data_IF_692100695083
#
_entry.id   IF_692100695083
#
_cell.length_a   1.000
_cell.length_b   1.000
_cell.length_c   1.000
_cell.angle_alpha   90.00
_cell.angle_beta   90.00
_cell.angle_gamma   90.00
#
_symmetry.space_group_name_H-M   'P 1'
#
loop_
_entity.id
_entity.type
_entity.pdbx_description
1 polymer ?
#
# COMPACT_ATOMS: atom_id res chain seq x y z
N UNK A 1 -14.18 3.57 16.77
CA UNK A 1 -15.35 3.10 16.74
C UNK A 1 -15.71 2.22 15.34
N UNK A 2 -15.78 0.98 15.35
CA UNK A 2 -15.70 -0.21 13.99
C UNK A 2 -16.98 0.31 12.91
N UNK A 3 -16.82 0.45 11.91
CA UNK A 3 -18.29 0.69 10.99
C UNK A 3 -18.46 -0.80 10.95
N UNK A 4 -20.24 -0.81 10.44
CA UNK A 4 -20.77 -1.82 9.89
C UNK A 4 -20.18 -2.10 9.09
N UNK A 5 -19.95 -1.56 8.22
CA UNK A 5 -18.99 -2.02 6.73
C UNK A 5 -18.13 -2.87 7.18
N UNK A 6 -17.05 -2.32 8.28
CA UNK A 6 -15.90 -2.95 8.31
C UNK A 6 -16.13 -4.24 8.85
N UNK A 7 -16.78 -4.19 10.01
CA UNK A 7 -17.52 -5.51 10.43
C UNK A 7 -17.96 -6.57 9.28
N UNK A 8 -19.01 -6.40 8.43
CA UNK A 8 -18.68 -7.24 7.69
C UNK A 8 -18.16 -7.50 6.21
N UNK A 9 -17.05 -6.84 6.19
CA UNK A 9 -15.40 -7.37 5.16
C UNK A 9 -15.13 -8.45 6.32
N UNK A 10 -15.17 -7.94 7.77
CA UNK A 10 -13.71 -9.16 8.56
C UNK A 10 -14.75 -10.51 8.41
N UNK A 11 -15.92 -10.25 8.94
CA UNK A 11 -16.69 -11.78 8.99
C UNK A 11 -16.83 -12.11 7.39
N UNK A 12 -16.85 -11.68 6.05
CA UNK A 12 -16.67 -12.15 5.01
C UNK A 12 -15.15 -12.90 4.78
N UNK A 13 -14.11 -12.10 5.41
CA UNK A 13 -12.88 -12.78 4.87
C UNK A 13 -12.28 -13.77 6.00
N UNK A 14 -12.83 -13.86 7.22
CA UNK A 14 -13.28 -15.18 7.86
C UNK A 14 -13.95 -16.24 7.32
N UNK A 15 -14.81 -16.31 6.32
CA UNK A 15 -15.65 -17.06 5.50
C UNK A 15 -15.16 -17.73 4.50
N UNK A 16 -14.49 -16.51 3.74
CA UNK A 16 -13.43 -17.23 2.84
C UNK A 16 -12.53 -17.84 3.52
N UNK A 17 -11.65 -17.87 4.57
CA UNK A 17 -10.47 -18.82 4.91
C UNK A 17 -11.16 -20.04 5.04
N UNK A 18 -12.37 -20.09 5.79
CA UNK A 18 -12.70 -21.23 6.48
C UNK A 18 -13.21 -22.01 4.94
N UNK A 19 -13.91 -21.22 4.27
CA UNK A 19 -14.62 -22.16 2.90
C UNK A 19 -12.96 -22.20 2.53
N UNK A 20 -11.97 -21.47 1.77
CA UNK A 20 -11.34 -22.47 1.50
C UNK A 20 -9.95 -23.68 1.86
N UNK A 21 -10.50 -23.80 3.32
CA UNK A 21 -9.86 -25.32 3.97
C UNK A 21 -10.66 -26.28 4.16
N UNK A 22 -12.00 -25.90 3.35
CA UNK A 22 -12.83 -26.73 3.40
C UNK A 22 -12.99 -27.51 1.77
N UNK A 23 -11.59 -26.58 1.18
CA UNK A 23 -11.98 -27.15 -0.37
C UNK A 23 -10.57 -27.82 -0.42
N UNK A 24 -10.85 -28.24 -2.19
CA UNK A 24 -9.11 -28.93 -2.54
C UNK A 24 -8.90 -28.04 -4.06
N UNK A 25 -7.58 -28.15 -4.69
CA UNK A 25 -7.54 -27.45 -5.74
C UNK A 25 -7.84 -26.30 -6.08
N UNK A 26 -7.56 -25.34 -7.40
CA UNK A 26 -7.45 -24.57 -7.71
C UNK A 26 -8.25 -23.60 -7.16
N UNK A 27 -9.73 -23.96 -6.75
CA UNK A 27 -10.71 -23.30 -6.56
C UNK A 27 -10.33 -22.94 -4.63
N UNK A 28 -9.65 -23.78 -4.16
CA UNK A 28 -9.55 -23.80 -2.68
C UNK A 28 -8.09 -22.16 -2.63
N UNK A 29 -6.95 -22.61 -3.13
CA UNK A 29 -6.35 -20.98 -3.72
C UNK A 29 -7.18 -19.98 -4.22
N UNK A 30 -7.58 -19.90 -5.21
CA UNK A 30 -7.94 -18.25 -5.26
C UNK A 30 -8.74 -18.11 -4.23
N UNK A 31 -10.10 -18.53 -3.28
CA UNK A 31 -10.97 -18.14 -2.43
C UNK A 31 -9.66 -17.75 -1.28
N UNK A 32 -8.93 -18.23 -1.30
CA UNK A 32 -7.64 -17.45 0.16
C UNK A 32 -6.94 -16.52 -0.59
N UNK A 33 -6.52 -16.36 -1.59
CA UNK A 33 -6.06 -15.24 -2.03
C UNK A 33 -7.14 -14.24 -2.16
N UNK A 34 -8.40 -14.20 -2.57
CA UNK A 34 -9.22 -13.11 -2.40
C UNK A 34 -9.62 -12.72 -0.77
N UNK A 35 -9.62 -13.76 -0.08
CA UNK A 35 -10.00 -13.43 0.77
C UNK A 35 -8.36 -12.36 1.60
N UNK A 36 -7.59 -12.67 1.87
CA UNK A 36 -6.12 -12.14 1.75
C UNK A 36 -6.02 -11.19 0.98
N UNK A 37 -6.40 -10.97 -0.25
CA UNK A 37 -6.45 -9.37 -0.66
C UNK A 37 -7.62 -8.72 0.02
N UNK A 38 -8.96 -9.23 0.61
CA UNK A 38 -9.60 -8.07 1.10
C UNK A 38 -8.85 -7.64 2.38
N UNK A 39 -8.74 -8.56 3.14
CA UNK A 39 -7.84 -8.13 4.57
C UNK A 39 -6.61 -7.12 4.18
N UNK A 40 -5.63 -7.45 3.19
CA UNK A 40 -4.73 -5.85 2.66
C UNK A 40 -5.93 -4.98 2.59
N UNK A 41 -6.67 -5.03 1.62
CA UNK A 41 -7.55 -3.91 1.32
C UNK A 41 -7.85 -2.87 2.70
N UNK A 42 -8.84 -4.19 3.79
CA UNK A 42 -9.50 -3.65 4.63
C UNK A 42 -7.97 -2.50 5.71
N UNK A 43 -7.30 -3.13 5.79
CA UNK A 43 -5.99 -2.82 6.51
C UNK A 43 -5.34 -1.00 6.06
N UNK A 44 -5.56 -1.17 4.77
CA UNK A 44 -4.57 -0.24 4.08
C UNK A 44 -5.66 0.96 3.82
N UNK A 45 -7.28 0.49 3.77
CA UNK A 45 -8.03 1.85 3.87
C UNK A 45 -8.33 2.20 5.16
N UNK A 46 -8.33 1.17 6.22
CA UNK A 46 -8.45 1.98 7.45
C UNK A 46 -7.23 3.14 8.12
N UNK A 47 -6.20 2.40 7.80
CA UNK A 47 -4.88 3.40 7.96
C UNK A 47 -4.85 4.52 6.60
N UNK A 48 -4.75 4.54 5.91
CA UNK A 48 -5.53 5.98 5.18
C UNK A 48 -6.31 6.85 5.22
N UNK A 49 -7.60 6.15 5.99
CA UNK A 49 -8.37 6.84 6.36
C UNK A 49 -8.12 7.52 7.57
N UNK A 50 -7.30 6.93 8.38
CA UNK A 50 -6.85 7.53 9.61
C UNK A 50 -5.71 9.00 9.53
N UNK A 51 -4.92 8.74 8.55
CA UNK A 51 -3.85 9.84 8.13
C UNK A 51 -4.84 10.49 7.87
N UNK A 52 -6.20 10.64 6.63
CA UNK A 52 -6.68 11.80 5.96
C UNK A 52 -7.20 12.49 7.03
N UNK A 53 -7.86 12.10 8.52
CA UNK A 53 -8.34 12.59 9.80
C UNK A 53 -7.47 13.36 10.12
N UNK A 54 -6.07 12.81 10.24
CA UNK A 54 -5.14 13.91 10.88
C UNK A 54 -4.70 14.98 9.86
N UNK A 55 -4.58 15.12 8.85
CA UNK A 55 -4.69 16.08 7.86
C UNK A 55 -5.81 16.57 7.61
N UNK A 56 -7.62 16.39 7.64
CA UNK A 56 -8.19 17.09 8.10
C UNK A 56 -7.54 17.79 8.98
N UNK A 57 -7.76 17.41 10.73
CA UNK A 57 -7.69 18.22 11.56
C UNK A 57 -6.12 19.05 11.73
N UNK A 58 -5.16 18.84 11.14
CA UNK A 58 -3.81 19.58 10.66
C UNK A 58 -4.65 21.02 9.83
N UNK A 59 -5.37 20.77 8.89
CA UNK A 59 -6.11 21.90 8.26
C UNK A 59 -6.75 22.40 9.25
N UNK A 60 -7.24 22.00 10.16
CA UNK A 60 -8.57 22.84 11.42
C UNK A 60 -7.36 23.77 12.08
N UNK A 61 -6.21 23.06 12.29
CA UNK A 61 -5.15 23.77 13.06
C UNK A 61 -4.75 25.10 12.55
N UNK A 62 -4.62 25.25 11.45
CA UNK A 62 -4.05 26.08 10.59
C UNK A 62 -5.36 27.36 10.26
N UNK A 63 -6.02 26.41 10.01
CA UNK A 63 -7.40 27.58 9.77
C UNK A 63 -7.48 28.48 10.87
N UNK A 64 -7.70 27.91 12.61
CA UNK A 64 -7.42 28.59 13.62
C UNK A 64 -6.27 29.44 13.71
N UNK A 65 -5.13 29.21 13.70
CA UNK A 65 -3.88 30.51 13.72
C UNK A 65 -3.94 31.23 12.52
N UNK A 66 -4.30 30.88 11.35
CA UNK A 66 -4.76 32.00 10.23
C UNK A 66 -5.70 32.85 10.93
N UNK A 67 -6.85 33.24 11.34
CA UNK A 67 -7.77 33.54 12.05
C UNK A 67 -7.35 34.32 13.12
N UNK A 68 -6.50 33.87 14.27
CA UNK A 68 -6.05 34.40 15.53
C UNK A 68 -4.80 35.20 15.17
N UNK A 69 -4.09 35.30 14.20
CA UNK A 69 -3.05 35.99 13.91
C UNK A 69 -2.37 36.48 15.14
N UNK A 70 -3.06 37.68 15.53
CA UNK A 70 -2.55 38.51 16.66
C UNK A 70 -2.42 38.38 18.01
N UNK A 71 -3.71 37.18 17.90
CA UNK A 71 -3.44 36.64 19.55
C UNK A 71 -2.57 35.93 19.75
N UNK A 72 -2.03 34.97 18.49
CA UNK A 72 -1.67 33.87 19.00
C UNK A 72 -0.12 34.30 19.14
N UNK A 73 0.11 35.39 18.73
CA UNK A 73 1.56 36.02 19.17
C UNK A 73 1.93 36.66 20.07
N UNK A 74 0.82 37.06 21.07
CA UNK A 74 0.73 37.27 22.33
C UNK A 74 1.10 36.23 23.55
N UNK A 75 -0.01 35.04 23.28
CA UNK A 75 0.45 34.39 24.34
C UNK A 75 1.23 32.88 24.24
N UNK A 76 1.92 33.08 23.31
CA UNK A 76 2.86 31.51 23.08
C UNK A 76 2.30 30.13 22.93
N UNK A 77 0.74 30.45 22.56
CA UNK A 77 0.24 29.59 22.22
C UNK A 77 0.26 29.05 20.86
N UNK A 78 1.70 29.60 19.52
CA UNK A 78 1.67 29.18 18.55
C UNK A 78 2.48 27.61 18.45
N UNK A 79 3.49 27.95 19.24
CA UNK A 79 4.05 26.57 19.34
C UNK A 79 4.34 24.76 19.07
N UNK A 80 2.56 24.90 20.20
CA UNK A 80 2.24 23.55 20.87
C UNK A 80 1.60 22.74 19.25
N UNK A 81 0.62 23.89 18.88
CA UNK A 81 -0.43 23.76 17.78
C UNK A 81 0.02 23.74 16.31
N UNK A 82 1.24 24.20 16.06
CA UNK A 82 2.35 24.12 15.38
C UNK A 82 2.51 22.70 14.53
N UNK A 83 3.73 21.98 16.10
CA UNK A 83 4.12 20.64 16.32
C UNK A 83 3.18 19.62 15.82
N UNK A 84 1.94 19.83 16.31
CA UNK A 84 0.48 18.55 16.12
C UNK A 84 0.35 18.66 14.91
N UNK A 85 0.30 20.12 14.29
CA UNK A 85 0.06 20.18 12.73
C UNK A 85 1.31 19.62 11.79
N UNK A 86 1.94 20.08 12.00
CA UNK A 86 2.97 19.17 11.61
C UNK A 86 3.69 17.57 11.57
N UNK A 87 2.90 17.19 12.77
CA UNK A 87 2.85 15.33 12.58
C UNK A 87 1.50 14.97 12.30
N UNK A 88 0.45 15.71 11.99
CA UNK A 88 -0.41 15.06 10.92
C UNK A 88 -0.45 15.22 10.08
N UNK A 89 0.64 16.48 9.32
CA UNK A 89 1.27 16.46 8.02
C UNK A 89 1.79 15.07 7.48
N UNK A 90 2.35 14.17 8.07
CA UNK A 90 3.90 13.25 7.99
C UNK A 90 2.25 12.03 7.17
N UNK A 91 3.28 11.76 6.44
CA UNK A 91 1.90 10.60 5.43
C UNK A 91 2.62 9.23 5.39
N UNK A 92 2.85 8.34 6.32
CA UNK A 92 4.27 7.17 6.19
C UNK A 92 2.50 6.36 5.22
N UNK A 93 1.53 6.55 5.45
CA UNK A 93 0.97 5.56 4.41
C UNK A 93 0.89 5.40 3.31
N UNK A 94 0.16 6.70 2.99
CA UNK A 94 -0.35 7.37 1.90
C UNK A 94 1.36 7.14 1.03
N UNK A 95 2.69 7.21 2.06
CA UNK A 95 4.23 7.05 1.05
C UNK A 95 4.30 5.04 0.28
N UNK A 96 3.66 4.68 1.88
CA UNK A 96 4.25 3.00 1.37
C UNK A 96 3.15 2.59 0.51
N UNK A 97 1.53 3.54 0.25
CA UNK A 97 1.13 2.96 -0.67
C UNK A 97 1.84 3.16 -2.33
N UNK A 98 1.97 4.38 -2.09
CA UNK A 98 2.80 4.58 -3.57
C UNK A 98 3.89 4.13 -3.90
N UNK A 99 5.17 3.64 -2.75
CA UNK A 99 6.02 2.60 -2.90
C UNK A 99 5.41 1.20 -3.65
N UNK A 100 4.23 0.77 -3.15
CA UNK A 100 3.39 -0.55 -3.55
C UNK A 100 3.16 -0.49 -4.27
N UNK A 101 2.26 0.67 -5.12
CA UNK A 101 1.93 0.91 -6.86
C UNK A 101 3.28 1.13 -7.89
N UNK A 102 4.13 1.72 -7.14
CA UNK A 102 5.52 1.49 -8.21
C UNK A 102 5.84 0.17 -8.37
N UNK A 103 6.00 -0.43 -7.01
CA UNK A 103 7.12 -2.02 -7.28
C UNK A 103 6.09 -2.71 -8.08
N UNK A 104 4.37 -3.08 -8.22
CA UNK A 104 3.50 -3.73 -9.23
C UNK A 104 3.63 -3.51 -10.64
N UNK A 105 4.06 -2.14 -10.55
CA UNK A 105 4.39 -1.85 -12.35
C UNK A 105 5.43 -2.17 -12.61
N UNK A 106 6.31 -2.35 -11.40
CA UNK A 106 7.71 -3.07 -12.24
C UNK A 106 7.59 -4.44 -12.04
N UNK A 107 6.99 -4.96 -11.48
CA UNK A 107 6.69 -6.10 -11.26
C UNK A 107 6.12 -7.03 -12.43
N UNK A 108 5.29 -6.07 -12.71
CA UNK A 108 4.32 -6.54 -14.65
C UNK A 108 5.22 -6.65 -15.21
N UNK A 109 6.43 -5.78 -15.31
CA UNK A 109 7.24 -5.75 -16.75
C UNK A 109 8.17 -7.13 -16.07
N UNK A 110 8.70 -7.47 -14.78
CA UNK A 110 9.47 -8.40 -14.68
C UNK A 110 8.88 -9.46 -15.77
N UNK A 111 6.98 -10.14 -15.09
CA UNK A 111 6.48 -10.91 -15.05
C UNK A 111 6.60 -10.91 -16.91
N UNK A 112 6.22 -9.98 -17.76
CA UNK A 112 6.71 -9.72 -19.41
C UNK A 112 7.77 -10.11 -19.78
N UNK A 113 8.80 -9.80 -19.01
CA UNK A 113 10.09 -10.61 -19.34
C UNK A 113 10.09 -12.26 -19.44
N UNK A 114 10.00 -12.38 -18.48
CA UNK A 114 9.46 -13.94 -17.73
C UNK A 114 9.40 -14.33 -19.16
N UNK A 115 7.97 -13.95 -19.78
CA UNK A 115 6.96 -14.66 -20.89
C UNK A 115 7.69 -14.45 -21.60
N UNK A 116 8.74 -13.33 -22.08
CA UNK A 116 9.24 -12.81 -23.15
C UNK A 116 10.69 -14.36 -23.47
N UNK A 117 11.01 -14.25 -21.80
CA UNK A 117 11.95 -16.13 -21.82
C UNK A 117 11.58 -17.25 -22.36
N UNK A 118 10.46 -17.45 -21.57
CA UNK A 118 9.71 -18.96 -22.51
C UNK A 118 9.26 -18.91 -23.94
N UNK A 119 9.15 -17.28 -24.57
CA UNK A 119 9.00 -17.93 -25.84
C UNK A 119 10.53 -17.53 -26.73
N UNK A 120 11.62 -17.23 -26.18
CA UNK A 120 13.03 -16.95 -26.32
C UNK A 120 13.49 -18.83 -26.50
N UNK A 121 12.81 -19.65 -25.51
CA UNK A 121 13.56 -20.73 -25.53
C UNK A 121 12.55 -21.64 -26.02
N UNK A 122 11.53 -21.64 -26.46
CA UNK A 122 10.04 -21.94 -27.61
C UNK A 122 11.28 -21.94 -28.97
N UNK A 123 11.85 -21.38 -29.42
CA UNK A 123 12.03 -20.72 -30.53
C UNK A 123 13.63 -20.82 -30.56
N UNK A 124 14.37 -21.60 -29.60
CA UNK A 124 15.87 -22.21 -29.43
C UNK A 124 16.65 -20.77 -29.18
N UNK A 125 16.46 -19.76 -28.86
CA UNK A 125 17.05 -18.74 -28.36
C UNK A 125 17.69 -18.82 -26.99
N UNK A 126 18.23 -19.58 -26.71
CA UNK A 126 18.55 -20.43 -25.23
C UNK A 126 19.50 -19.37 -24.58
N UNK A 127 20.37 -18.71 -25.06
CA UNK A 127 20.90 -17.13 -24.56
C UNK A 127 20.15 -16.02 -23.98
N UNK A 128 19.26 -16.20 -25.42
CA UNK A 128 18.26 -14.57 -25.15
C UNK A 128 17.41 -15.29 -23.77
N UNK A 129 16.48 -16.40 -23.65
CA UNK A 129 16.15 -16.84 -22.37
C UNK A 129 16.61 -16.66 -21.18
N UNK A 130 17.98 -16.95 -20.93
CA UNK A 130 18.72 -16.75 -20.17
C UNK A 130 19.31 -15.31 -19.25
N UNK A 131 19.05 -14.40 -20.61
CA UNK A 131 19.21 -13.27 -20.11
C UNK A 131 18.04 -12.10 -19.68
N UNK A 132 16.96 -12.73 -20.32
CA UNK A 132 15.67 -12.16 -19.41
C UNK A 132 14.96 -12.77 -18.92
N UNK A 133 15.46 -13.76 -18.15
CA UNK A 133 15.01 -14.82 -16.79
C UNK A 133 16.06 -13.67 -16.00
N UNK A 134 17.57 -13.35 -16.19
CA UNK A 134 18.21 -12.64 -15.45
C UNK A 134 17.53 -11.01 -15.48
N UNK A 135 17.73 -10.59 -16.18
CA UNK A 135 16.61 -9.54 -16.07
C UNK A 135 15.52 -9.14 -15.25
N UNK A 136 14.65 -10.03 -15.19
CA UNK A 136 13.41 -10.00 -14.54
C UNK A 136 13.70 -10.14 -13.29
N UNK A 137 14.95 -11.21 -12.71
CA UNK A 137 15.02 -11.34 -11.49
C UNK A 137 15.76 -9.60 -10.71
N UNK A 138 16.39 -8.89 -11.55
CA UNK A 138 16.78 -7.84 -11.37
C UNK A 138 16.01 -7.05 -11.35
N UNK A 139 14.81 -6.85 -11.71
CA UNK A 139 13.62 -5.61 -11.88
C UNK A 139 12.84 -6.41 -10.71
N UNK A 140 12.95 -7.71 -10.32
CA UNK A 140 11.83 -8.02 -9.23
C UNK A 140 12.81 -7.58 -7.95
N UNK A 141 14.14 -7.68 -7.61
CA UNK A 141 14.90 -6.84 -7.25
C UNK A 141 14.80 -5.61 -6.73
N UNK A 142 14.71 -4.50 -8.02
CA UNK A 142 14.05 -2.91 -7.95
C UNK A 142 12.87 -2.89 -6.79
N UNK A 143 12.13 -3.67 -7.65
CA UNK A 143 10.78 -3.56 -6.90
C UNK A 143 10.72 -3.94 -5.40
N UNK A 144 11.54 -5.05 -5.18
CA UNK A 144 11.32 -4.78 -3.47
C UNK A 144 12.27 -3.81 -2.86
N UNK A 145 12.88 -3.30 -3.30
CA UNK A 145 13.86 -1.88 -2.84
C UNK A 145 12.76 -0.70 -3.10
N UNK A 146 11.83 -0.49 -4.06
CA UNK A 146 10.77 0.46 -4.10
C UNK A 146 10.01 0.22 -2.66
N UNK A 147 9.99 -0.85 -2.60
CA UNK A 147 9.30 -0.83 -0.68
C UNK A 147 9.77 -0.77 0.07
N UNK A 148 10.75 -0.65 0.43
CA UNK A 148 11.71 -0.75 1.39
C UNK A 148 12.05 0.54 1.85
N UNK A 149 11.90 1.43 0.56
CA UNK A 149 12.58 3.11 0.67
C UNK A 149 11.59 3.62 1.22
N UNK A 150 9.78 3.66 1.42
CA UNK A 150 8.96 4.13 1.66
C UNK A 150 9.00 4.24 3.32
N UNK A 151 9.77 3.12 3.88
CA UNK A 151 9.92 3.31 5.53
C UNK A 151 11.47 3.96 6.00
N UNK A 152 12.26 5.07 4.95
CA UNK A 152 13.08 5.58 5.17
C UNK A 152 12.77 7.12 5.55
#
# INVERSE_FOLDING_TARGET
MESMAEGMIKDLVASGHALADDMTGAPSVLIRCLAAQLEVQLVRANALAAENAGLKAAKEIIRHLNVNREEANFCGIDDCYIDDAVAAMITPVTDAFLAEVRAQGVERYAAQLKSEAVLADETGWDGAAKFLISESEKVLAFAAQLRQEADK
#
